data_IF_213792788381
#
_entry.id   IF_213792788381
#
_cell.length_a   1.000
_cell.length_b   1.000
_cell.length_c   1.000
_cell.angle_alpha   90.00
_cell.angle_beta   90.00
_cell.angle_gamma   90.00
#
_symmetry.space_group_name_H-M   'P 1'
#
loop_
_entity.id
_entity.type
_entity.pdbx_description
1 polymer ?
#
# COMPACT_ATOMS: atom_id res chain seq x y z
N UNK A 1 -23.76 -14.11 6.58
CA UNK A 1 -23.77 -12.71 7.40
C UNK A 1 -24.93 -12.08 6.54
N UNK A 2 -25.79 -11.36 7.51
CA UNK A 2 -26.83 -10.50 7.28
C UNK A 2 -26.75 -9.17 6.10
N UNK A 3 -25.73 -8.54 7.15
CA UNK A 3 -24.74 -7.57 6.21
C UNK A 3 -24.90 -7.36 4.81
N UNK A 4 -23.96 -8.72 3.99
CA UNK A 4 -23.61 -8.62 2.71
C UNK A 4 -24.69 -8.81 2.47
N UNK A 5 -26.07 -9.82 2.94
CA UNK A 5 -26.88 -10.09 2.02
C UNK A 5 -28.04 -8.91 1.72
N UNK A 6 -28.12 -8.22 3.00
CA UNK A 6 -29.25 -7.25 3.18
C UNK A 6 -27.93 -5.82 2.61
N UNK A 7 -26.95 -5.89 1.50
CA UNK A 7 -26.44 -4.98 1.11
C UNK A 7 -26.22 -3.62 1.93
N UNK A 8 -25.67 -3.58 3.04
CA UNK A 8 -24.45 -2.98 3.98
C UNK A 8 -23.53 -2.58 3.28
N UNK A 9 -23.23 -1.32 2.37
CA UNK A 9 -22.13 -0.79 1.60
C UNK A 9 -20.92 -0.58 2.61
N UNK A 10 -21.40 0.14 3.77
CA UNK A 10 -19.63 0.17 4.19
C UNK A 10 -19.36 -1.03 4.98
N UNK A 11 -20.14 -1.96 5.22
CA UNK A 11 -19.48 -3.26 5.47
C UNK A 11 -18.90 -4.16 4.46
N UNK A 12 -19.61 -3.75 3.52
CA UNK A 12 -19.11 -4.40 2.28
C UNK A 12 -17.64 -3.68 2.30
N UNK A 13 -17.79 -2.92 1.63
CA UNK A 13 -16.16 -1.92 1.87
C UNK A 13 -15.47 -2.29 2.71
N UNK A 14 -15.64 -2.03 3.88
CA UNK A 14 -14.73 -2.60 4.87
C UNK A 14 -14.06 -4.32 4.92
N UNK A 15 -15.09 -4.76 4.33
CA UNK A 15 -14.94 -6.18 3.76
C UNK A 15 -13.80 -6.48 2.76
N UNK A 16 -14.24 -5.93 1.63
CA UNK A 16 -13.10 -5.35 0.57
C UNK A 16 -12.02 -5.23 0.50
N UNK A 17 -12.04 -4.07 1.76
CA UNK A 17 -10.73 -3.24 2.48
C UNK A 17 -9.56 -4.02 3.33
N UNK A 18 -10.27 -5.38 3.86
CA UNK A 18 -9.79 -6.17 4.84
C UNK A 18 -9.14 -6.87 4.19
N UNK A 19 -9.81 -8.11 2.97
CA UNK A 19 -8.93 -8.35 1.74
C UNK A 19 -7.71 -8.07 0.75
N UNK A 20 -8.14 -6.69 0.34
CA UNK A 20 -7.10 -5.98 -0.05
C UNK A 20 -6.11 -5.68 0.63
N UNK A 21 -6.21 -5.26 2.07
CA UNK A 21 -4.80 -5.44 3.16
C UNK A 21 -3.86 -6.71 3.38
N UNK A 22 -4.51 -7.48 3.57
CA UNK A 22 -4.50 -8.67 3.56
C UNK A 22 -3.65 -9.21 2.46
N UNK A 23 -4.42 -9.16 1.36
CA UNK A 23 -3.76 -10.16 0.24
C UNK A 23 -2.76 -9.58 -0.68
N UNK A 24 -3.29 -8.15 -0.41
CA UNK A 24 -2.21 -7.83 -1.53
C UNK A 24 -1.28 -6.70 -1.01
N UNK A 25 -1.11 -6.54 0.40
CA UNK A 25 -0.10 -5.62 0.82
C UNK A 25 0.29 -6.23 1.95
N UNK A 26 -0.43 -6.82 2.87
CA UNK A 26 0.68 -7.91 3.79
C UNK A 26 1.01 -9.63 3.88
N UNK A 27 0.41 -9.88 3.05
CA UNK A 27 1.08 -11.38 2.72
C UNK A 27 1.89 -11.57 1.59
N UNK A 28 1.88 -10.71 0.70
CA UNK A 28 3.19 -11.07 -0.40
C UNK A 28 4.31 -10.76 0.16
N UNK A 29 5.26 -11.80 -0.16
CA UNK A 29 6.94 -11.22 -0.18
C UNK A 29 7.32 -10.29 -1.48
N UNK A 30 7.73 -9.01 -0.83
CA UNK A 30 8.08 -8.22 -1.63
C UNK A 30 9.61 -8.41 -1.92
N UNK A 31 10.08 -8.19 -3.55
CA UNK A 31 11.56 -8.80 -3.66
C UNK A 31 12.60 -7.78 -2.83
N UNK A 32 12.35 -6.74 -2.74
CA UNK A 32 13.39 -5.94 -1.90
C UNK A 32 13.53 -5.58 -0.17
N UNK A 33 12.73 -6.79 0.14
CA UNK A 33 12.04 -6.70 1.80
C UNK A 33 12.93 -7.67 2.10
N UNK A 34 13.81 -7.07 3.16
CA UNK A 34 14.56 -7.93 4.15
C UNK A 34 13.81 -8.35 5.31
N UNK A 35 13.48 -10.10 5.79
CA UNK A 35 13.05 -10.43 6.80
C UNK A 35 13.35 -9.89 8.52
N UNK A 36 13.73 -8.98 8.53
CA UNK A 36 13.67 -8.39 10.08
C UNK A 36 13.02 -8.58 10.54
N UNK A 37 13.04 -8.26 12.29
CA UNK A 37 12.54 -8.20 13.37
C UNK A 37 11.90 -6.66 13.03
N UNK A 38 12.57 -5.75 12.45
CA UNK A 38 12.04 -4.46 11.89
C UNK A 38 10.75 -4.42 11.07
N UNK A 39 10.95 -5.34 10.30
CA UNK A 39 9.99 -5.37 8.90
C UNK A 39 8.92 -6.15 9.60
N UNK A 40 8.57 -7.06 10.22
CA UNK A 40 7.27 -7.50 11.04
C UNK A 40 6.87 -6.87 11.78
N UNK A 41 7.38 -5.93 12.29
CA UNK A 41 6.48 -4.65 13.27
C UNK A 41 6.10 -3.32 11.94
N UNK A 42 6.25 -3.38 11.62
CA UNK A 42 5.97 -2.45 10.21
C UNK A 42 3.66 -2.39 10.00
N UNK A 43 3.20 -1.92 10.27
CA UNK A 43 1.94 -1.58 10.04
C UNK A 43 2.09 -1.90 8.27
N UNK A 44 0.81 -2.30 7.39
CA UNK A 44 0.93 -2.41 6.20
C UNK A 44 1.20 -1.21 5.11
N UNK A 45 0.51 -0.28 6.10
CA UNK A 45 0.30 1.08 5.23
C UNK A 45 2.29 1.36 5.27
N UNK A 46 2.86 1.49 6.90
CA UNK A 46 4.23 2.04 6.56
C UNK A 46 5.46 0.90 5.65
N UNK A 47 4.81 -0.33 5.70
CA UNK A 47 5.27 -1.49 4.54
C UNK A 47 5.28 -0.80 3.39
N UNK A 48 4.24 -0.22 2.50
CA UNK A 48 4.14 0.63 1.61
C UNK A 48 4.56 1.33 1.31
N UNK A 49 4.37 2.58 2.40
CA UNK A 49 5.38 3.50 1.66
C UNK A 49 6.97 3.55 2.43
N UNK A 50 7.27 2.74 2.81
CA UNK A 50 8.78 2.43 2.70
C UNK A 50 9.24 1.54 1.73
N UNK A 51 8.57 0.78 0.72
CA UNK A 51 8.82 0.70 -0.20
C UNK A 51 8.46 1.36 -1.64
N UNK A 52 7.99 2.59 -1.52
CA UNK A 52 7.69 3.45 -2.43
C UNK A 52 8.71 4.30 -1.91
N UNK A 53 9.33 4.81 -0.82
CA UNK A 53 10.10 5.70 -0.30
C UNK A 53 11.80 4.69 -0.98
N UNK A 54 11.70 3.96 -0.67
CA UNK A 54 13.09 2.70 -1.57
C UNK A 54 12.62 3.20 -3.11
N UNK A 55 12.13 3.43 -3.75
CA UNK A 55 11.93 3.34 -5.14
C UNK A 55 12.46 4.96 -5.35
N UNK A 56 11.34 5.60 -4.70
CA UNK A 56 11.78 7.27 -5.13
C UNK A 56 12.38 8.11 -4.11
N UNK A 57 13.58 7.62 -3.63
CA UNK A 57 14.01 8.24 -3.08
C UNK A 57 14.71 9.76 -2.57
N UNK A 58 14.03 10.61 -3.70
CA UNK A 58 14.39 12.15 -4.21
C UNK A 58 12.92 12.77 -3.90
N UNK A 59 12.13 12.06 -3.74
CA UNK A 59 10.93 12.50 -3.59
C UNK A 59 10.27 11.96 -2.56
N UNK A 60 10.23 12.73 -1.15
CA UNK A 60 9.28 12.31 0.38
C UNK A 60 8.37 12.08 0.03
N UNK A 61 7.62 10.91 0.01
CA UNK A 61 6.37 10.29 0.29
C UNK A 61 5.79 9.69 1.63
N UNK A 62 4.87 10.49 2.44
CA UNK A 62 4.42 10.54 3.50
C UNK A 62 3.35 9.92 3.48
N UNK A 63 2.34 10.36 2.30
CA UNK A 63 0.98 10.09 2.75
C UNK A 63 0.28 8.97 1.12
N UNK A 64 -0.36 8.87 0.93
CA UNK A 64 -1.80 8.01 -0.11
C UNK A 64 -2.31 8.89 -0.82
N UNK A 65 -2.71 10.46 -0.41
CA UNK A 65 -3.49 11.37 -0.93
C UNK A 65 -2.76 12.49 -1.35
N UNK A 66 -2.28 13.22 -0.73
CA UNK A 66 -1.39 14.71 -0.88
C UNK A 66 -0.91 14.96 -2.18
N UNK A 67 0.55 14.17 -1.49
CA UNK A 67 1.40 13.20 -2.39
C UNK A 67 1.53 13.18 -3.94
N UNK A 68 -0.15 12.26 -4.06
CA UNK A 68 -0.27 11.69 -5.10
C UNK A 68 -0.82 12.68 -6.22
N UNK A 69 -1.31 13.86 -5.84
CA UNK A 69 -2.52 15.05 -6.60
C UNK A 69 -1.70 15.55 -7.63
N UNK A 70 -0.59 15.93 -7.45
CA UNK A 70 0.30 16.54 -9.01
C UNK A 70 0.79 15.11 -9.83
N UNK A 71 0.13 13.92 -9.84
CA UNK A 71 0.56 12.91 -10.63
C UNK A 71 2.56 12.80 -10.99
N UNK A 72 3.01 13.59 -10.33
CA UNK A 72 4.70 13.44 -10.58
C UNK A 72 4.99 12.24 -9.88
N UNK A 73 4.91 12.22 -8.48
CA UNK A 73 5.06 10.67 -7.91
C UNK A 73 4.63 9.37 -8.61
N UNK A 74 3.60 9.57 -9.27
CA UNK A 74 3.14 8.45 -10.20
C UNK A 74 3.99 8.07 -11.53
N UNK A 75 4.24 9.14 -12.07
CA UNK A 75 5.21 9.54 -13.10
C UNK A 75 6.78 8.71 -12.79
N UNK A 76 7.15 9.46 -11.73
CA UNK A 76 8.20 9.02 -10.84
C UNK A 76 8.47 7.48 -10.78
N UNK A 77 7.22 6.99 -10.37
CA UNK A 77 7.52 4.92 -10.05
C UNK A 77 7.65 4.63 -10.84
N UNK A 78 6.61 5.19 -12.19
CA UNK A 78 6.55 4.15 -13.50
C UNK A 78 7.96 3.96 -13.97
N UNK A 79 8.37 5.22 -14.57
CA UNK A 79 9.55 5.52 -14.24
C UNK A 79 11.02 4.61 -13.43
N UNK A 80 11.05 4.50 -12.83
CA UNK A 80 12.27 4.00 -11.34
C UNK A 80 11.87 2.09 -11.68
N UNK A 81 10.13 1.71 -12.29
CA UNK A 81 9.94 0.16 -12.08
C UNK A 81 10.18 0.11 -13.73
N UNK A 82 10.60 0.33 -14.68
CA UNK A 82 10.84 0.21 -16.03
C UNK A 82 11.30 1.75 -16.91
N UNK A 83 12.71 2.05 -16.70
CA UNK A 83 12.82 3.22 -17.39
C UNK A 83 13.18 3.21 -18.77
#
# INVERSE_FOLDING_TARGET
SKAIVDGNLKLILGLIWTLILHYSISMPMWDEEEETEESKQKTPKQRLLGWIQNKLPELPITNFSRDWQSGKALGALVDSCAP
#
